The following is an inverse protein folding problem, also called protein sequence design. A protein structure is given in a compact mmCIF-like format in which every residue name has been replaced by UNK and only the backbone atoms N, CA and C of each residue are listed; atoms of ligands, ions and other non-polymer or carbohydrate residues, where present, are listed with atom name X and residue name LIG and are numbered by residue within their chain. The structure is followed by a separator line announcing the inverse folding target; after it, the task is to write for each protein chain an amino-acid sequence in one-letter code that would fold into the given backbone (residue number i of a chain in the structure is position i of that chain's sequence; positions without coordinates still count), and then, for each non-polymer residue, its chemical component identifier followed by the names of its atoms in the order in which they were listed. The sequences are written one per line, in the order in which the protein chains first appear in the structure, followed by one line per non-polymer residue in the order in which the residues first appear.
data_IF_649301626248
#
_entry.id   IF_649301626248
#
_cell.length_a   1.000
_cell.length_b   1.000
_cell.length_c   1.000
_cell.angle_alpha   90.00
_cell.angle_beta   90.00
_cell.angle_gamma   90.00
#
_symmetry.space_group_name_H-M   'P 1'
#
loop_
_entity.id
_entity.type
_entity.pdbx_description
1 polymer ?
#
# COMPACT_ATOMS: atom_id res chain seq x y z
N UNK A 1 35.45 3.34 -25.77
CA UNK A 1 34.28 2.75 -25.56
C UNK A 1 32.75 2.86 -26.34
N UNK A 2 32.52 1.85 -27.10
CA UNK A 2 31.29 1.97 -27.91
C UNK A 2 30.46 2.84 -26.48
N UNK A 3 29.44 3.41 -26.80
CA UNK A 3 28.22 3.62 -26.23
C UNK A 3 27.04 2.70 -26.06
N UNK A 4 26.99 2.00 -25.19
CA UNK A 4 25.71 0.94 -25.08
C UNK A 4 24.77 1.58 -25.91
N UNK A 5 23.93 2.81 -25.82
CA UNK A 5 23.16 3.26 -25.91
C UNK A 5 22.77 3.57 -27.70
N UNK A 6 23.87 3.27 -28.04
CA UNK A 6 23.51 3.25 -30.09
C UNK A 6 23.70 1.74 -30.64
N UNK A 7 23.95 1.48 -29.96
CA UNK A 7 23.55 -0.46 -30.59
C UNK A 7 22.05 -0.36 -31.71
N UNK A 8 22.37 -0.20 -32.55
CA UNK A 8 20.32 -0.42 -33.16
C UNK A 8 19.89 -2.19 -32.48
N UNK A 9 20.53 -3.17 -32.16
CA UNK A 9 20.27 -4.45 -31.75
C UNK A 9 19.35 -4.13 -30.10
N UNK A 10 19.90 -3.42 -29.77
CA UNK A 10 19.66 -3.01 -28.06
C UNK A 10 18.54 -2.26 -28.83
N UNK A 11 18.02 -1.05 -29.09
CA UNK A 11 16.85 0.13 -29.50
C UNK A 11 15.38 -0.77 -30.18
N UNK A 12 15.97 -2.13 -30.89
CA UNK A 12 14.61 -2.99 -31.45
C UNK A 12 14.73 -3.96 -30.31
N UNK A 13 14.94 -4.37 -29.47
CA UNK A 13 14.87 -5.64 -28.07
C UNK A 13 13.94 -4.44 -27.10
N UNK A 14 14.51 -3.22 -27.46
CA UNK A 14 13.81 -1.95 -26.29
C UNK A 14 12.39 -2.10 -26.96
N UNK A 15 12.28 -1.92 -28.30
CA UNK A 15 11.20 -1.41 -28.65
C UNK A 15 10.17 -2.90 -28.58
N UNK A 16 10.67 -3.36 -28.64
CA UNK A 16 10.18 -5.13 -28.53
C UNK A 16 9.58 -5.58 -26.95
N UNK A 17 10.17 -4.79 -26.29
CA UNK A 17 10.11 -5.12 -24.53
C UNK A 17 8.93 -4.44 -24.63
N UNK A 18 9.21 -2.75 -24.73
CA UNK A 18 7.78 -2.52 -24.80
C UNK A 18 6.58 -2.54 -26.01
N UNK A 19 6.77 -3.58 -26.29
CA UNK A 19 5.42 -3.76 -27.58
C UNK A 19 4.74 -4.94 -26.50
N UNK A 20 5.51 -5.80 -25.83
CA UNK A 20 4.70 -6.30 -24.58
C UNK A 20 4.57 -5.91 -23.57
N UNK A 21 2.89 -5.70 -23.15
CA UNK A 21 2.58 -5.33 -22.07
C UNK A 21 2.61 -5.90 -21.07
N UNK A 22 4.05 -6.11 -20.60
CA UNK A 22 4.76 -6.57 -19.06
C UNK A 22 3.61 -5.76 -18.29
N UNK A 23 3.06 -6.19 -17.46
CA UNK A 23 2.50 -5.42 -16.33
C UNK A 23 3.77 -4.67 -15.41
N UNK A 24 3.79 -3.36 -15.04
CA UNK A 24 4.84 -2.73 -14.11
C UNK A 24 4.67 -4.11 -12.79
N UNK A 25 5.59 -4.45 -12.55
CA UNK A 25 6.02 -5.10 -11.04
C UNK A 25 6.80 -4.58 -10.59
N UNK A 26 6.44 -4.28 -9.49
CA UNK A 26 5.11 -4.31 -8.45
C UNK A 26 4.47 -3.84 -8.95
N UNK A 27 3.32 -4.05 -8.60
CA UNK A 27 1.62 -2.82 -8.92
C UNK A 27 1.17 -1.75 -7.73
N UNK A 28 1.97 -1.25 -7.45
CA UNK A 28 1.85 -0.40 -6.26
C UNK A 28 0.86 0.36 -6.95
N UNK A 29 -0.20 0.52 -7.44
CA UNK A 29 -1.22 1.31 -7.62
C UNK A 29 -2.69 0.23 -7.58
N UNK A 30 -2.32 -1.43 -7.35
CA UNK A 30 -3.24 -2.32 -7.15
C UNK A 30 -2.70 -2.00 -5.37
N UNK A 31 -1.77 -2.02 -5.09
CA UNK A 31 -1.08 -2.31 -3.60
C UNK A 31 -1.78 -1.23 -2.84
N UNK A 32 -1.79 0.02 -3.52
CA UNK A 32 -2.72 1.08 -2.47
C UNK A 32 -4.14 0.86 -2.59
N UNK A 33 -4.89 0.13 -3.41
CA UNK A 33 -6.10 -0.54 -3.05
C UNK A 33 -6.49 -0.95 -2.06
N UNK A 34 -6.01 -1.78 -1.84
CA UNK A 34 -5.88 -2.66 -1.02
C UNK A 34 -5.07 -2.25 0.46
N UNK A 35 -4.30 -1.38 0.65
CA UNK A 35 -4.01 -0.81 1.66
C UNK A 35 -4.54 0.41 2.38
N UNK A 36 -5.23 0.97 0.75
CA UNK A 36 -6.47 1.52 1.53
C UNK A 36 -7.65 1.03 2.23
N UNK A 37 -8.22 0.05 1.99
CA UNK A 37 -9.51 -0.61 2.08
C UNK A 37 -8.71 -1.62 3.89
N UNK A 38 -7.30 -2.13 3.86
CA UNK A 38 -7.26 -2.24 4.93
C UNK A 38 -7.14 -1.54 6.03
N UNK A 39 -6.18 -0.39 5.83
CA UNK A 39 -5.92 0.53 6.51
C UNK A 39 -7.28 1.06 7.56
N UNK A 40 -8.52 1.46 6.37
CA UNK A 40 -9.67 1.90 6.67
C UNK A 40 -10.37 1.07 7.44
N UNK A 41 -10.56 -0.41 7.28
CA UNK A 41 -10.88 -1.20 7.99
C UNK A 41 -10.62 -1.43 9.95
N UNK A 42 -9.27 -1.29 9.83
CA UNK A 42 -8.50 -1.35 11.15
C UNK A 42 -8.66 0.39 11.57
N UNK A 43 -8.70 1.08 10.77
CA UNK A 43 -9.33 2.31 11.56
C UNK A 43 -10.34 2.38 12.48
N UNK A 44 -11.51 1.71 11.51
CA UNK A 44 -13.10 1.69 12.26
C UNK A 44 -13.26 0.37 13.60
N UNK A 45 -12.14 -0.37 13.65
CA UNK A 45 -12.34 -1.20 14.56
C UNK A 45 -11.34 -0.61 15.66
N UNK A 46 -10.33 0.32 15.88
CA UNK A 46 -9.71 0.74 17.00
C UNK A 46 -10.81 1.71 17.32
N UNK A 47 -11.40 2.53 16.48
CA UNK A 47 -12.58 3.23 16.76
C UNK A 47 -13.47 2.86 17.69
N UNK A 48 -14.05 1.51 17.18
CA UNK A 48 -15.29 0.79 18.09
C UNK A 48 -14.58 0.43 19.13
N UNK A 49 -13.44 -0.61 19.21
CA UNK A 49 -12.99 -0.55 20.29
C UNK A 49 -13.05 0.03 21.46
N UNK A 50 -12.07 1.02 21.04
CA UNK A 50 -12.58 2.36 22.18
C UNK A 50 -13.60 2.81 22.42
N UNK A 51 -15.08 3.11 21.88
CA UNK A 51 -16.17 3.44 21.90
C UNK A 51 -16.55 2.39 23.02
N UNK A 52 -16.32 1.20 22.76
CA UNK A 52 -16.86 -0.29 23.43
C UNK A 52 -16.33 -0.43 24.88
N UNK A 53 -15.23 -1.02 24.96
CA UNK A 53 -14.09 -0.35 25.93
C UNK A 53 -14.50 0.49 27.41
N UNK A 54 -15.30 1.04 27.27
CA UNK A 54 -15.43 2.28 27.88
C UNK A 54 -16.35 3.15 27.68
N UNK A 55 -16.41 4.15 29.28
CA UNK A 55 -17.61 5.41 29.49
C UNK A 55 -17.56 6.37 28.61
N UNK A 56 -18.24 6.53 27.86
CA UNK A 56 -18.42 7.73 26.81
C UNK A 56 -17.87 9.11 27.33
N UNK A 57 -17.86 9.63 28.76
CA UNK A 57 -17.59 10.56 29.09
C UNK A 57 -15.89 11.03 28.88
N UNK A 58 -15.49 9.55 29.04
CA UNK A 58 -13.92 9.55 28.94
C UNK A 58 -12.83 9.14 27.18
N UNK A 59 -14.15 9.10 26.27
CA UNK A 59 -13.79 8.89 24.65
C UNK A 59 -12.79 10.12 24.26
N UNK A 60 -13.37 11.33 24.60
CA UNK A 60 -12.02 12.20 23.85
C UNK A 60 -10.77 12.04 24.44
N UNK A 61 -10.88 12.23 26.25
CA UNK A 61 -9.66 12.06 26.56
C UNK A 61 -9.20 10.47 26.32
N UNK A 62 -9.28 9.58 25.69
CA UNK A 62 -8.61 8.38 25.62
C UNK A 62 -8.52 8.65 23.74
N UNK A 63 -9.15 9.10 22.88
CA UNK A 63 -9.10 9.26 21.88
C UNK A 63 -7.41 10.72 21.89
N UNK A 64 -7.39 11.31 22.53
CA UNK A 64 -6.25 11.86 22.51
C UNK A 64 -5.08 11.56 23.03
N UNK A 65 -4.67 10.39 24.03
CA UNK A 65 -4.04 9.66 24.86
C UNK A 65 -3.70 8.55 23.83
N UNK A 66 -4.52 7.63 23.25
CA UNK A 66 -4.67 6.79 22.37
C UNK A 66 -4.54 6.42 21.25
N UNK A 67 -4.96 8.42 20.55
CA UNK A 67 -4.93 8.35 19.10
C UNK A 67 -3.92 8.12 18.41
N UNK A 68 -2.82 8.69 18.82
CA UNK A 68 -1.24 8.10 18.47
C UNK A 68 -1.28 6.95 18.40
N UNK A 69 -1.17 6.13 19.16
CA UNK A 69 -0.66 4.97 18.86
C UNK A 69 -2.18 4.24 17.99
N UNK A 70 -3.08 4.30 17.94
CA UNK A 70 -4.39 3.98 17.01
C UNK A 70 -3.59 4.25 15.54
N UNK A 71 -3.15 5.43 15.47
CA UNK A 71 -2.59 6.13 14.41
C UNK A 71 -1.30 5.16 13.64
N UNK A 72 -0.30 5.45 14.96
CA UNK A 72 0.82 4.37 13.98
C UNK A 72 0.56 2.93 14.18
N UNK A 73 -0.66 2.01 14.61
CA UNK A 73 -1.15 0.90 14.04
C UNK A 73 -1.53 0.76 12.46
N UNK A 74 -2.57 1.53 12.40
CA UNK A 74 -2.99 2.09 10.90
C UNK A 74 -2.58 2.28 10.15
N UNK A 75 -1.40 3.08 10.13
CA UNK A 75 -0.44 2.86 9.18
C UNK A 75 0.55 2.01 9.14
N UNK A 76 0.83 1.30 10.06
CA UNK A 76 1.57 0.10 9.98
C UNK A 76 1.22 -0.98 9.04
N UNK A 77 -0.02 -0.88 9.20
CA UNK A 77 -1.05 -2.19 8.43
C UNK A 77 -1.05 -1.64 7.12
N UNK A 78 -1.63 0.24 7.38
CA UNK A 78 -1.59 0.52 5.78
C UNK A 78 -0.59 -0.02 4.95
N UNK A 79 0.95 0.09 5.47
CA UNK A 79 1.97 0.22 4.52
C UNK A 79 2.42 -1.39 4.53
N UNK A 80 2.35 -2.76 5.08
CA UNK A 80 2.23 -3.73 5.28
C UNK A 80 1.00 -4.30 4.14
N UNK A 81 -0.02 -4.14 4.24
CA UNK A 81 -0.96 -4.49 3.25
C UNK A 81 -0.81 -3.70 1.75
N UNK A 82 -0.37 -2.44 2.31
CA UNK A 82 0.02 -1.83 0.67
C UNK A 82 1.42 -2.56 0.21
N UNK A 83 2.34 -3.16 0.78
CA UNK A 83 3.62 -4.03 0.33
C UNK A 83 3.01 -5.14 -0.35
N UNK A 84 2.08 -6.16 0.60
CA UNK A 84 1.96 -7.21 0.07
C UNK A 84 0.59 -7.50 -1.41
N UNK A 85 -0.19 -6.19 -0.76
CA UNK A 85 -0.94 -6.09 -2.47
C UNK A 85 -0.40 -5.68 -3.75
N UNK A 86 0.93 -5.05 -3.59
CA UNK A 86 2.18 -4.29 -4.45
C UNK A 86 2.50 -5.70 -5.26
N UNK A 87 3.28 -6.55 -4.46
CA UNK A 87 3.58 -7.59 -4.94
C UNK A 87 2.62 -8.85 -4.62
N UNK A 88 1.55 -9.22 -4.83
CA UNK A 88 0.35 -9.89 -5.17
C UNK A 88 0.35 -10.34 -6.77
N UNK A 89 0.83 -11.33 -6.84
CA UNK A 89 0.87 -12.11 -8.17
C UNK A 89 -0.22 -11.50 -9.03
N UNK A 90 -0.26 -10.65 -10.21
CA UNK A 90 -1.42 -10.65 -11.40
C UNK A 90 -1.84 -12.23 -11.85
N UNK A 91 -3.09 -12.81 -11.81
CA UNK A 91 -3.24 -14.22 -12.26
C UNK A 91 -3.44 -13.30 -13.90
N UNK A 92 -2.25 -14.23 -14.29
CA UNK A 92 -2.61 -14.17 -16.06
C UNK A 92 -3.88 -14.99 -16.76
#
# INVERSE_FOLDING_TARGET
MRDPEDDPRLKELLRQVEAVDIPDYPDWKKGRRWGLTAGVAVGILIVLFLLVCGRLEHFGRRLAQYGWTAAIIAITVFLVVWAIGSFRPQKL
#
